data_IF_468020378761
#
_entry.id   IF_468020378761
#
_cell.length_a   1.000
_cell.length_b   1.000
_cell.length_c   1.000
_cell.angle_alpha   90.00
_cell.angle_beta   90.00
_cell.angle_gamma   90.00
#
_symmetry.space_group_name_H-M   'P 1'
#
loop_
_entity.id
_entity.type
_entity.pdbx_description
1 polymer ?
#
# COMPACT_ATOMS: atom_id res chain seq x y z
N UNK A 1 25.55 9.93 -15.99
CA UNK A 1 23.83 10.33 -15.22
C UNK A 1 23.21 8.54 -15.29
N UNK A 2 23.71 8.02 -15.98
CA UNK A 2 23.04 6.68 -15.86
C UNK A 2 23.54 5.59 -14.61
N UNK A 3 24.87 6.03 -13.95
CA UNK A 3 24.95 4.95 -13.11
C UNK A 3 25.05 5.00 -11.51
N UNK A 4 24.00 6.10 -11.38
CA UNK A 4 23.59 6.45 -10.29
C UNK A 4 21.91 5.86 -9.96
N UNK A 5 20.95 5.39 -11.03
CA UNK A 5 20.01 4.63 -10.91
C UNK A 5 19.65 3.38 -11.00
N UNK A 6 20.68 2.66 -11.19
CA UNK A 6 21.01 1.25 -11.09
C UNK A 6 22.11 0.58 -9.48
N UNK A 7 22.19 1.79 -9.17
CA UNK A 7 22.66 1.48 -7.45
C UNK A 7 21.66 1.81 -7.20
N UNK A 8 20.33 2.79 -6.82
CA UNK A 8 19.45 2.60 -5.81
C UNK A 8 18.40 1.86 -5.97
N UNK A 9 18.30 1.85 -7.40
CA UNK A 9 16.61 0.93 -7.99
C UNK A 9 17.22 -0.69 -7.50
N UNK A 10 18.61 -1.14 -7.60
CA UNK A 10 18.54 -2.56 -7.19
C UNK A 10 18.71 -2.87 -5.39
N UNK A 11 19.24 -1.58 -4.49
CA UNK A 11 18.66 -1.87 -2.93
C UNK A 11 17.44 -1.83 -2.81
N UNK A 12 16.74 -0.48 -3.30
CA UNK A 12 15.16 -0.56 -3.08
C UNK A 12 14.27 -1.66 -3.52
N UNK A 13 14.60 -2.56 -4.41
CA UNK A 13 13.91 -3.62 -4.78
C UNK A 13 14.27 -5.00 -4.20
N UNK A 14 15.77 -4.79 -3.68
CA UNK A 14 15.75 -5.87 -2.31
C UNK A 14 15.71 -6.08 -1.22
N UNK A 15 15.59 -4.48 -0.66
CA UNK A 15 14.83 -4.26 0.21
C UNK A 15 13.28 -4.55 0.17
N UNK A 16 12.87 -4.55 -0.69
CA UNK A 16 11.11 -4.62 -1.04
C UNK A 16 10.86 -6.47 -1.06
N UNK A 17 11.52 -7.03 -1.31
CA UNK A 17 11.67 -8.63 -1.30
C UNK A 17 11.54 -8.85 -0.12
N UNK A 18 12.15 -7.99 1.06
CA UNK A 18 12.20 -8.67 2.33
C UNK A 18 11.14 -7.83 3.35
N UNK A 19 10.44 -7.14 2.63
CA UNK A 19 8.90 -6.22 3.33
C UNK A 19 8.18 -7.38 3.54
N UNK A 20 7.36 -7.78 4.72
CA UNK A 20 6.62 -8.26 5.31
C UNK A 20 5.17 -7.50 5.77
N UNK A 21 5.36 -6.14 6.10
CA UNK A 21 3.96 -5.24 6.14
C UNK A 21 3.70 -4.54 5.47
N UNK A 22 2.49 -3.95 4.83
CA UNK A 22 2.27 -3.61 4.24
C UNK A 22 1.00 -2.26 4.77
N UNK A 23 0.67 -1.88 4.27
CA UNK A 23 -0.50 -0.25 4.65
C UNK A 23 -1.58 -0.27 3.30
N UNK A 24 -2.45 -1.26 3.25
CA UNK A 24 -3.66 -1.33 2.24
C UNK A 24 -4.68 -0.24 2.94
N UNK A 25 -4.89 1.11 2.30
CA UNK A 25 -5.73 2.26 2.29
C UNK A 25 -7.06 1.93 1.90
N UNK A 26 -8.03 2.55 2.24
CA UNK A 26 -9.57 2.26 2.33
C UNK A 26 -10.04 0.82 1.89
N UNK A 27 -9.56 0.31 3.14
CA UNK A 27 -10.59 -1.29 2.65
C UNK A 27 -11.67 -1.07 3.61
N UNK A 28 -12.38 -0.70 2.71
CA UNK A 28 -13.96 -0.25 3.70
C UNK A 28 -13.72 1.01 4.05
N UNK A 29 -13.43 2.18 3.76
CA UNK A 29 -12.77 3.44 4.60
C UNK A 29 -11.84 3.07 5.87
N UNK A 30 -11.22 2.06 6.09
CA UNK A 30 -10.41 2.22 6.87
C UNK A 30 -8.68 1.85 6.03
N UNK A 31 -7.68 2.38 6.91
CA UNK A 31 -6.15 2.09 6.72
C UNK A 31 -6.08 0.43 7.72
N UNK A 32 -5.32 -0.58 6.60
CA UNK A 32 -4.96 -1.64 7.33
C UNK A 32 -3.84 -2.19 7.02
N UNK A 33 -3.00 -2.47 8.20
CA UNK A 33 -1.83 -2.83 8.23
C UNK A 33 -1.71 -4.24 8.05
N UNK A 34 -1.30 -5.42 6.90
CA UNK A 34 -1.52 -6.63 6.90
C UNK A 34 -0.14 -7.17 6.96
N UNK A 35 0.08 -8.20 7.26
CA UNK A 35 1.65 -8.97 6.84
C UNK A 35 1.08 -10.21 5.64
N UNK A 36 2.11 -9.53 4.72
CA UNK A 36 1.63 -10.03 3.16
C UNK A 36 3.57 -10.44 2.58
N UNK A 37 3.48 -10.96 1.35
CA UNK A 37 4.42 -10.86 0.98
C UNK A 37 4.29 -10.54 -1.12
N UNK A 38 5.24 -10.26 -1.18
CA UNK A 38 5.07 -9.31 -2.44
C UNK A 38 4.35 -10.69 -4.02
N UNK A 39 3.57 -10.08 -4.62
CA UNK A 39 2.93 -11.16 -6.03
C UNK A 39 3.05 -12.71 -5.23
N UNK A 40 2.57 -12.61 -3.76
CA UNK A 40 1.75 -13.86 -3.31
C UNK A 40 0.39 -13.74 -3.07
N UNK A 41 -0.44 -14.86 -3.21
CA UNK A 41 -1.51 -14.67 -2.70
C UNK A 41 -1.64 -14.62 -1.18
N UNK A 42 -2.62 -14.16 -0.13
CA UNK A 42 -3.07 -14.40 0.94
C UNK A 42 -4.11 -13.65 1.54
N UNK A 43 -4.60 -14.11 2.53
CA UNK A 43 -6.05 -14.16 3.38
C UNK A 43 -5.48 -13.46 4.49
N UNK A 44 -6.36 -12.31 4.80
CA UNK A 44 -6.67 -11.48 6.05
C UNK A 44 -8.12 -11.69 6.92
N UNK A 45 -7.81 -11.75 7.73
CA UNK A 45 -9.01 -12.06 8.74
C UNK A 45 -8.30 -10.93 9.82
N UNK A 46 -10.17 -9.59 9.78
CA UNK A 46 -9.62 -9.18 11.09
C UNK A 46 -10.93 -9.15 11.93
N UNK A 47 -11.33 -9.31 13.46
CA UNK A 47 -12.76 -9.55 13.42
C UNK A 47 -12.77 -7.60 14.20
N UNK A 48 -14.18 -7.86 14.63
CA UNK A 48 -15.23 -6.89 14.75
C UNK A 48 -14.26 -6.38 16.00
N UNK A 49 -13.64 -6.51 16.74
CA UNK A 49 -13.23 -6.12 18.40
C UNK A 49 -11.88 -5.52 17.96
N UNK A 50 -11.22 -5.91 16.88
CA UNK A 50 -9.70 -5.28 16.30
C UNK A 50 -10.34 -4.27 15.66
N UNK A 51 -10.81 -4.41 14.56
CA UNK A 51 -11.29 -3.49 13.42
C UNK A 51 -12.82 -2.29 13.74
N UNK A 52 -13.19 -2.95 14.49
CA UNK A 52 -14.67 -2.41 14.54
C UNK A 52 -15.57 -2.47 13.68
N UNK A 53 -15.26 -3.75 12.98
CA UNK A 53 -16.24 -4.59 11.63
C UNK A 53 -15.03 -5.94 11.77
N UNK A 54 -15.84 -6.59 11.18
CA UNK A 54 -15.39 -8.07 10.35
C UNK A 54 -14.82 -7.34 9.06
N UNK A 55 -13.33 -7.75 8.99
CA UNK A 55 -13.09 -7.57 7.61
C UNK A 55 -12.15 -8.83 7.10
N UNK A 56 -12.35 -8.72 6.48
CA UNK A 56 -11.94 -10.44 5.25
C UNK A 56 -11.29 -9.88 3.69
N UNK A 57 -10.06 -10.04 3.88
CA UNK A 57 -9.33 -9.96 2.58
C UNK A 57 -8.72 -11.19 2.00
N UNK A 58 -9.19 -11.43 0.39
CA UNK A 58 -8.04 -12.92 -0.38
C UNK A 58 -7.61 -11.72 -1.47
N UNK A 59 -6.22 -11.76 -1.74
CA UNK A 59 -6.15 -11.16 -3.15
C UNK A 59 -4.31 -11.38 -2.69
N UNK A 60 -3.61 -10.16 -3.40
CA UNK A 60 -2.30 -10.08 -3.73
C UNK A 60 -1.83 -8.54 -4.00
N UNK A 61 -0.59 -8.19 -3.03
CA UNK A 61 0.02 -7.09 -3.56
C UNK A 61 0.81 -7.30 -4.38
N UNK A 62 1.13 -6.38 -5.67
CA UNK A 62 1.52 -6.46 -6.56
C UNK A 62 2.51 -4.71 -6.94
N UNK A 63 3.85 -4.96 -7.66
CA UNK A 63 4.01 -3.84 -8.50
C UNK A 63 3.22 -3.61 -9.35
N UNK A 64 2.86 -1.97 -9.76
CA UNK A 64 1.93 -1.73 -11.12
C UNK A 64 2.58 -0.53 -12.14
N UNK A 65 2.89 -0.44 -13.35
CA UNK A 65 3.11 0.70 -13.74
C UNK A 65 2.54 1.78 -13.06
N UNK A 66 3.27 3.06 -13.14
CA UNK A 66 2.73 4.08 -12.44
C UNK A 66 1.41 4.82 -12.47
N UNK A 67 0.95 5.00 -14.00
CA UNK A 67 -0.12 5.37 -14.33
C UNK A 67 -1.32 4.18 -13.93
N UNK A 68 -1.29 2.99 -13.68
CA UNK A 68 -2.31 2.18 -13.00
C UNK A 68 -2.31 2.92 -11.30
N UNK A 69 -1.26 2.67 -10.74
CA UNK A 69 -1.02 3.32 -9.71
C UNK A 69 -1.85 4.44 -9.12
N UNK A 70 -1.52 5.99 -10.58
CA UNK A 70 -2.56 6.65 -9.79
C UNK A 70 -3.43 6.70 -10.06
N UNK A 71 -4.35 5.60 -11.08
CA UNK A 71 -5.73 5.69 -11.44
C UNK A 71 -6.27 5.18 -9.86
N UNK A 72 -5.89 4.11 -9.45
CA UNK A 72 -6.15 3.57 -8.34
C UNK A 72 -6.25 4.79 -6.80
N UNK A 73 -5.25 5.27 -7.01
CA UNK A 73 -5.37 6.17 -6.28
C UNK A 73 -5.85 7.27 -6.01
N UNK A 74 -6.32 7.55 -7.18
CA UNK A 74 -7.45 9.00 -7.66
C UNK A 74 -9.14 8.15 -7.30
N UNK A 75 -9.33 7.04 -7.72
CA UNK A 75 -10.64 6.13 -7.49
C UNK A 75 -10.85 6.38 -5.76
N UNK A 76 -9.61 6.15 -4.77
CA UNK A 76 -9.65 5.83 -4.22
C UNK A 76 -9.33 6.95 -3.21
N UNK A 77 -9.44 8.61 -3.73
CA UNK A 77 -9.38 9.55 -3.10
C UNK A 77 -10.56 10.23 -3.29
N UNK A 78 -11.46 10.01 -4.85
CA UNK A 78 -12.57 10.37 -4.94
C UNK A 78 -13.76 9.92 -3.92
N UNK A 79 -13.36 8.27 -3.57
CA UNK A 79 -14.42 7.87 -2.55
C UNK A 79 -14.13 8.62 -1.31
N UNK A 80 -12.65 8.77 -0.63
CA UNK A 80 -12.70 9.27 0.60
C UNK A 80 -11.51 10.53 0.49
N UNK A 81 -11.69 11.73 0.31
CA UNK A 81 -10.99 12.81 0.93
C UNK A 81 -9.95 12.71 1.97
N UNK A 82 -10.26 11.76 3.06
CA UNK A 82 -9.44 11.56 4.39
C UNK A 82 -7.84 11.12 3.35
N UNK A 83 -8.14 10.51 2.40
CA UNK A 83 -6.79 9.84 1.59
C UNK A 83 -6.09 10.65 0.55
N UNK A 84 -6.29 12.01 0.99
CA UNK A 84 -5.40 13.14 0.16
C UNK A 84 -3.83 12.92 0.82
N UNK A 85 -3.67 12.34 1.98
CA UNK A 85 -2.56 12.43 2.78
C UNK A 85 -1.00 11.24 2.21
N UNK A 86 -1.57 10.25 1.43
CA UNK A 86 -1.40 9.62 0.52
C UNK A 86 -0.62 9.84 -0.84
N UNK A 87 -0.94 11.07 -1.33
CA UNK A 87 -0.39 12.10 -2.92
C UNK A 87 0.91 12.17 -2.15
N UNK A 88 1.69 12.37 -1.15
CA UNK A 88 2.46 13.41 -1.14
C UNK A 88 3.86 12.65 -1.42
N UNK A 89 3.75 11.52 -1.90
CA UNK A 89 5.88 11.45 -2.08
C UNK A 89 5.39 10.35 -3.38
N UNK A 90 6.44 9.93 -4.23
CA UNK A 90 6.24 9.13 -5.14
C UNK A 90 6.65 7.61 -4.79
N UNK A 91 5.46 6.33 -4.21
CA UNK A 91 5.70 6.01 -3.72
C UNK A 91 6.07 4.24 -4.32
N UNK A 92 6.44 3.73 -4.17
CA UNK A 92 6.66 2.30 -4.82
C UNK A 92 5.36 2.19 -5.67
N UNK A 93 4.67 1.98 -6.54
CA UNK A 93 3.48 1.65 -7.37
C UNK A 93 2.72 0.27 -6.81
N UNK A 94 2.74 0.33 -5.51
CA UNK A 94 1.86 -1.20 -5.14
C UNK A 94 0.66 -1.07 -4.98
N UNK A 95 -0.37 -2.12 -5.43
CA UNK A 95 -1.37 -1.79 -5.18
C UNK A 95 -1.83 -3.29 -4.88
N UNK A 96 -3.20 -3.56 -4.10
CA UNK A 96 -3.71 -4.81 -3.61
C UNK A 96 -4.68 -4.89 -4.73
N UNK A 97 -5.02 -6.28 -5.14
CA UNK A 97 -5.33 -6.37 -6.26
C UNK A 97 -6.65 -7.92 -5.43
N UNK A 98 -8.29 -7.84 -5.59
CA UNK A 98 -8.51 -8.94 -4.72
C UNK A 98 -9.45 -8.56 -4.44
N UNK A 99 -10.40 -9.18 -2.81
CA UNK A 99 -11.68 -8.98 -2.71
C UNK A 99 -11.92 -8.21 -0.93
N UNK A 100 -12.60 -7.48 -0.77
CA UNK A 100 -12.82 -6.98 0.80
C UNK A 100 -14.09 -7.28 1.09
N UNK A 101 -14.40 -7.93 1.98
CA UNK A 101 -15.77 -8.75 1.84
C UNK A 101 -16.67 -9.67 0.98
N UNK A 102 -15.97 -10.32 0.18
CA UNK A 102 -16.29 -10.23 -1.30
C UNK A 102 -16.46 -9.63 -2.20
N UNK A 103 -16.20 -8.71 -2.32
CA UNK A 103 -16.62 -7.48 -2.85
C UNK A 103 -15.10 -7.08 -3.99
N UNK A 104 -14.89 -7.39 -5.26
CA UNK A 104 -13.62 -7.35 -6.10
C UNK A 104 -13.36 -5.40 -5.97
N UNK A 105 -12.31 -5.51 -4.95
CA UNK A 105 -11.35 -4.01 -5.52
C UNK A 105 -9.88 -3.99 -5.92
N UNK A 106 -9.55 -2.80 -5.90
CA UNK A 106 -7.89 -2.26 -6.17
C UNK A 106 -8.01 -1.12 -5.30
N UNK A 107 -7.23 -1.63 -4.50
CA UNK A 107 -6.21 -0.30 -3.23
C UNK A 107 -5.00 -0.01 -3.61
N UNK A 108 -4.87 1.33 -3.50
CA UNK A 108 -3.22 1.72 -3.01
C UNK A 108 -2.70 1.37 -1.93
N UNK A 109 -1.52 1.15 -2.18
CA UNK A 109 -0.59 0.16 -1.29
C UNK A 109 0.62 0.97 -0.61
N UNK A 110 0.94 1.01 0.46
CA UNK A 110 2.31 1.29 1.09
C UNK A 110 3.05 0.15 1.91
N UNK A 111 4.29 0.32 1.78
CA UNK A 111 5.33 -0.37 2.60
C UNK A 111 5.41 0.56 4.04
N UNK A 112 5.49 -0.40 5.02
CA UNK A 112 6.07 0.34 6.26
C UNK A 112 7.10 0.99 6.41
N UNK A 113 7.95 0.70 5.50
CA UNK A 113 9.32 1.70 5.52
C UNK A 113 8.91 2.79 4.86
N UNK A 114 8.37 3.04 3.79
CA UNK A 114 7.75 3.86 3.14
C UNK A 114 6.86 4.93 3.87
N UNK A 115 5.62 4.24 4.70
CA UNK A 115 5.14 5.26 5.80
C UNK A 115 5.80 5.95 6.78
N UNK A 116 6.99 4.88 7.52
CA UNK A 116 7.98 5.11 8.42
C UNK A 116 8.36 6.69 7.96
N UNK A 117 8.78 6.81 6.49
CA UNK A 117 9.64 7.61 5.85
C UNK A 117 8.78 9.15 5.48
N UNK A 118 7.69 8.62 5.11
CA UNK A 118 6.81 9.69 5.63
C UNK A 118 6.36 10.41 6.63
N UNK A 119 6.58 10.01 7.90
CA UNK A 119 5.42 10.24 9.05
C UNK A 119 7.20 10.79 9.64
N UNK A 120 8.20 10.81 9.31
CA UNK A 120 9.63 11.33 9.43
C UNK A 120 9.41 12.87 8.57
N UNK A 121 9.31 12.58 7.83
CA UNK A 121 9.82 13.91 6.68
C UNK A 121 8.65 15.01 7.31
N UNK A 122 7.53 14.50 7.65
CA UNK A 122 6.08 15.54 7.39
C UNK A 122 5.74 15.41 9.06
N UNK A 123 6.88 14.91 9.70
CA UNK A 123 6.30 15.37 11.60
C UNK A 123 6.83 15.36 12.26
N UNK A 124 8.84 15.33 11.56
CA UNK A 124 9.45 15.64 12.59
C UNK A 124 10.61 16.65 12.21
N UNK A 125 10.20 17.65 11.15
CA UNK A 125 10.91 18.56 10.69
C UNK A 125 12.30 18.31 10.84
N UNK A 126 13.14 17.62 10.06
CA UNK A 126 14.71 16.92 9.76
C UNK A 126 15.18 16.88 8.69
#
# INVERSE_FOLDING_TARGET
MILHYLLFGGLQMENLENEDRFMIYNVDGKSIMVKARLSEEFDFVCSEEECGKRLELHGVIKIVPLQEYWKVLKETVNENEEFHVIETLNPIPLIFEGTVNGKRVKLPVETLQSLARRFVRNFLDL
#
